data_IF_268820759930
#
_entry.id   IF_268820759930
#
_cell.length_a   1.000
_cell.length_b   1.000
_cell.length_c   1.000
_cell.angle_alpha   90.00
_cell.angle_beta   90.00
_cell.angle_gamma   90.00
#
_symmetry.space_group_name_H-M   'P 1'
#
loop_
_entity.id
_entity.type
_entity.pdbx_description
1 polymer ?
#
# COMPACT_ATOMS: atom_id res chain seq x y z
N UNK A 1 6.01 23.59 -9.96
CA UNK A 1 5.81 22.12 -10.05
C UNK A 1 5.19 21.62 -8.93
N UNK A 2 3.30 21.69 -8.78
CA UNK A 2 2.78 21.48 -7.66
C UNK A 2 2.54 20.27 -7.60
N UNK A 3 3.50 19.07 -6.87
CA UNK A 3 3.16 18.09 -6.73
C UNK A 3 2.64 17.36 -5.21
N UNK A 4 1.42 18.27 -4.51
CA UNK A 4 0.55 17.56 -3.90
C UNK A 4 -0.75 17.22 -3.49
N UNK A 5 -1.58 17.19 -4.43
CA UNK A 5 -2.63 16.68 -4.57
C UNK A 5 -2.78 15.35 -5.16
N UNK A 6 -2.28 14.58 -4.09
CA UNK A 6 -2.05 13.13 -4.18
C UNK A 6 -3.85 12.86 -3.64
N UNK A 7 -4.85 13.14 -4.51
CA UNK A 7 -5.78 13.00 -4.15
C UNK A 7 -6.14 11.15 -4.43
N UNK A 8 -6.22 10.36 -3.16
CA UNK A 8 -6.76 9.14 -2.78
C UNK A 8 -7.52 8.72 -3.57
N UNK A 9 -7.24 8.35 -4.57
CA UNK A 9 -8.68 7.31 -5.78
C UNK A 9 -10.22 6.80 -4.96
N UNK A 10 -11.12 7.17 -5.11
CA UNK A 10 -11.80 6.26 -4.71
C UNK A 10 -12.17 5.35 -4.25
N UNK A 11 -11.43 4.33 -4.99
CA UNK A 11 -11.00 2.65 -5.50
C UNK A 11 -9.90 2.57 -4.04
N UNK A 12 -9.33 3.31 -3.43
CA UNK A 12 -8.45 3.38 -2.68
C UNK A 12 -9.24 2.95 -1.15
N UNK A 13 -9.99 4.64 -1.17
CA UNK A 13 -10.69 4.57 0.00
C UNK A 13 -11.94 4.06 0.51
N UNK A 14 -12.78 3.14 -0.96
CA UNK A 14 -13.59 2.48 -0.86
C UNK A 14 -13.02 1.14 -0.04
N UNK A 15 -11.72 0.63 -0.89
CA UNK A 15 -11.22 -0.76 -0.42
C UNK A 15 -10.49 -0.48 1.10
N UNK A 16 -10.02 0.21 1.15
CA UNK A 16 -9.65 0.73 2.98
C UNK A 16 -10.66 0.59 3.73
N UNK A 17 -12.06 1.46 3.21
CA UNK A 17 -13.00 1.18 4.27
C UNK A 17 -13.83 -0.17 4.26
N UNK A 18 -13.88 -1.20 3.31
CA UNK A 18 -13.72 -2.63 3.37
C UNK A 18 -12.61 -3.39 3.88
N UNK A 19 -11.60 -2.69 4.75
CA UNK A 19 -11.06 -3.22 5.31
C UNK A 19 -9.92 -4.39 4.36
N UNK A 20 -10.15 -3.88 3.08
CA UNK A 20 -8.84 -4.27 2.38
C UNK A 20 -7.26 -3.32 2.43
N UNK A 21 -6.24 -4.41 2.40
CA UNK A 21 -4.93 -3.86 2.44
C UNK A 21 -5.05 -2.57 1.82
N UNK A 22 -3.89 -1.65 2.06
CA UNK A 22 -3.12 -0.41 1.42
C UNK A 22 -2.69 -0.73 0.16
N UNK A 23 -1.70 -1.73 0.27
CA UNK A 23 -0.76 -2.41 -0.65
C UNK A 23 -1.78 -3.01 -1.80
N UNK A 24 -2.68 -3.73 -1.64
CA UNK A 24 -3.58 -4.27 -2.54
C UNK A 24 -4.23 -3.45 -3.45
N UNK A 25 -4.86 -2.56 -2.79
CA UNK A 25 -5.45 -1.34 -3.16
C UNK A 25 -4.43 -0.19 -4.32
N UNK A 26 -3.39 -0.04 -4.00
CA UNK A 26 -2.83 0.96 -4.73
C UNK A 26 -2.64 -0.31 -5.77
N UNK A 27 -1.84 -1.68 -5.57
CA UNK A 27 -1.48 -2.82 -6.40
C UNK A 27 -2.88 -2.86 -7.66
N UNK A 28 -3.66 -2.94 -7.44
CA UNK A 28 -5.05 -3.20 -7.98
C UNK A 28 -5.03 -1.74 -8.89
N UNK A 29 -4.70 -0.48 -8.26
CA UNK A 29 -5.32 0.51 -9.07
C UNK A 29 -4.07 1.17 -9.88
N UNK A 30 -2.95 0.47 -10.04
CA UNK A 30 -1.60 0.45 -10.96
C UNK A 30 -2.17 -0.68 -12.00
N UNK A 31 -2.39 -1.24 -11.89
CA UNK A 31 -2.92 -2.44 -12.66
C UNK A 31 -1.75 -3.73 -12.35
N UNK A 32 -1.04 -3.43 -11.32
CA UNK A 32 0.55 -4.72 -10.81
C UNK A 32 -0.33 -5.46 -10.51
N UNK A 33 0.70 -6.72 -11.60
CA UNK A 33 -0.16 -8.26 -10.80
C UNK A 33 0.76 -8.17 -9.21
N UNK A 34 0.91 -9.43 -8.29
CA UNK A 34 1.71 -9.13 -7.14
C UNK A 34 3.28 -9.51 -7.39
N UNK A 35 3.39 -10.10 -8.60
CA UNK A 35 4.56 -10.40 -9.58
C UNK A 35 5.38 -9.72 -9.65
N UNK A 36 4.90 -8.74 -10.21
CA UNK A 36 5.37 -7.08 -10.78
C UNK A 36 5.74 -6.77 -9.77
N UNK A 37 4.96 -6.18 -8.67
CA UNK A 37 4.83 -5.51 -7.29
C UNK A 37 5.78 -5.83 -6.76
N UNK A 38 6.45 -7.57 -6.52
CA UNK A 38 7.28 -8.09 -5.88
C UNK A 38 8.88 -7.54 -6.61
N UNK A 39 8.86 -7.49 -7.68
CA UNK A 39 9.76 -7.44 -8.79
C UNK A 39 10.23 -5.67 -8.53
N UNK A 40 9.32 -4.99 -8.73
CA UNK A 40 9.45 -3.33 -8.80
C UNK A 40 10.21 -3.01 -7.08
N UNK A 41 9.42 -3.49 -6.21
CA UNK A 41 10.13 -3.22 -4.93
C UNK A 41 11.32 -4.07 -4.19
N UNK A 42 11.75 -5.31 -4.99
CA UNK A 42 12.57 -6.48 -4.84
C UNK A 42 12.41 -6.88 -3.17
N UNK A 43 11.06 -7.71 -3.43
CA UNK A 43 10.33 -8.36 -2.72
C UNK A 43 9.51 -9.54 -3.65
N UNK A 44 9.45 -10.76 -2.43
CA UNK A 44 9.27 -11.93 -3.11
C UNK A 44 7.07 -11.84 -2.97
N UNK A 45 6.71 -12.97 -4.11
CA UNK A 45 5.47 -12.68 -4.16
C UNK A 45 4.88 -12.82 -3.06
N UNK A 46 5.21 -13.85 -1.85
CA UNK A 46 4.54 -14.44 -1.01
C UNK A 46 5.25 -13.25 0.32
N UNK A 47 6.01 -12.62 0.28
CA UNK A 47 5.95 -11.26 1.26
C UNK A 47 4.90 -10.34 0.73
N UNK A 48 4.88 -9.94 -0.51
CA UNK A 48 3.74 -8.93 -0.87
C UNK A 48 2.11 -9.91 -0.04
N UNK A 49 2.07 -10.90 -0.49
CA UNK A 49 0.56 -11.11 0.21
C UNK A 49 0.62 -11.76 1.52
N UNK A 50 1.85 -11.91 2.03
CA UNK A 50 1.72 -11.95 3.85
C UNK A 50 1.21 -10.49 4.65
N UNK A 51 2.09 -9.20 3.65
CA UNK A 51 1.45 -8.18 3.65
C UNK A 51 0.45 -7.51 3.70
N UNK A 52 -0.17 -7.83 2.37
CA UNK A 52 -1.91 -7.79 2.08
C UNK A 52 -2.98 -8.95 3.45
N UNK A 53 -2.13 -9.34 3.57
CA UNK A 53 -2.99 -10.67 4.37
C UNK A 53 -3.25 -9.75 6.00
N UNK A 54 -2.31 -8.84 5.76
CA UNK A 54 -1.71 -8.20 7.23
C UNK A 54 -1.08 -8.67 8.54
N UNK A 55 -0.52 -10.14 7.55
CA UNK A 55 0.42 -10.99 8.65
C UNK A 55 1.57 -10.22 8.49
N UNK A 56 2.02 -9.24 7.85
CA UNK A 56 3.37 -8.39 8.33
C UNK A 56 3.51 -7.08 7.75
N UNK A 57 3.64 -6.35 8.58
CA UNK A 57 3.39 -5.06 8.26
C UNK A 57 4.77 -4.40 8.66
N UNK A 58 5.60 -4.84 7.99
CA UNK A 58 7.29 -4.11 8.40
C UNK A 58 7.41 -2.97 7.58
N UNK A 59 7.58 -1.78 8.55
CA UNK A 59 7.76 -0.60 7.81
C UNK A 59 8.74 -0.58 6.77
N UNK A 60 9.56 -1.23 6.96
CA UNK A 60 11.10 -1.36 5.68
C UNK A 60 10.22 -2.01 4.58
N UNK A 61 9.40 -3.12 4.67
CA UNK A 61 8.84 -3.56 3.31
C UNK A 61 8.06 -2.70 3.04
N UNK A 62 6.56 -1.99 3.69
CA UNK A 62 5.98 -0.72 3.26
C UNK A 62 6.40 0.17 2.96
N UNK A 63 7.71 0.78 3.31
CA UNK A 63 8.18 1.86 2.45
C UNK A 63 8.96 1.71 1.39
N UNK A 64 9.63 0.24 1.02
CA UNK A 64 10.06 -0.27 -0.08
C UNK A 64 9.06 -0.08 -1.67
N UNK A 65 7.81 -0.50 -1.33
CA UNK A 65 6.74 -0.57 -1.53
C UNK A 65 6.14 1.26 -2.14
N UNK A 66 6.34 1.68 -1.31
CA UNK A 66 5.78 3.06 -1.37
C UNK A 66 6.80 3.48 -2.35
N UNK A 67 8.20 3.43 -2.50
CA UNK A 67 9.26 3.99 -3.06
C UNK A 67 9.19 3.34 -4.57
N UNK A 68 8.75 1.97 -4.74
CA UNK A 68 8.60 1.64 -6.14
C UNK A 68 7.56 2.12 -6.85
N UNK A 69 6.40 2.26 -5.84
CA UNK A 69 5.24 3.21 -6.65
C UNK A 69 5.92 4.47 -7.24
N UNK A 70 6.59 5.51 -6.38
CA UNK A 70 6.91 6.32 -6.92
C UNK A 70 6.11 7.12 -5.45
N UNK A 71 5.58 7.02 -4.55
CA UNK A 71 4.78 7.32 -3.10
C UNK A 71 5.30 7.87 -2.33
N UNK A 72 4.96 8.55 -1.62
CA UNK A 72 6.29 9.12 -0.22
C UNK A 72 6.06 7.70 0.68
N UNK A 73 6.94 7.77 1.39
CA UNK A 73 7.31 6.89 2.85
C UNK A 73 5.92 6.51 3.65
N UNK A 74 5.32 7.70 3.54
CA UNK A 74 4.00 7.65 4.84
C UNK A 74 2.76 7.51 4.06
N UNK A 75 3.10 6.85 2.52
CA UNK A 75 1.94 7.07 1.90
C UNK A 75 0.90 5.55 2.43
N UNK A 76 2.11 4.33 2.48
CA UNK A 76 1.41 3.08 3.37
C UNK A 76 1.63 2.91 4.43
N UNK A 77 2.00 3.54 5.15
CA UNK A 77 2.01 3.45 7.08
C UNK A 77 0.59 4.08 7.42
N UNK A 78 -0.61 3.31 7.08
CA UNK A 78 -1.62 3.74 7.69
C UNK A 78 -1.49 3.65 9.00
N UNK A 79 -1.35 4.66 10.50
CA UNK A 79 -0.97 5.02 11.52
C UNK A 79 -2.36 4.45 11.99
N UNK A 80 -2.57 3.04 12.77
CA UNK A 80 -3.40 2.21 13.54
C UNK A 80 -4.07 3.53 14.61
N UNK A 81 -3.08 4.58 14.89
CA UNK A 81 -4.02 5.39 15.61
C UNK A 81 -5.00 6.39 15.69
N UNK A 82 -6.02 5.89 14.48
CA UNK A 82 -7.45 6.65 14.20
C UNK A 82 -8.55 5.02 14.01
N UNK A 83 -7.97 3.89 14.48
CA UNK A 83 -9.37 2.80 14.70
C UNK A 83 -9.93 2.62 16.35
N UNK A 84 -9.12 3.84 17.24
CA UNK A 84 -10.49 4.14 18.05
C UNK A 84 -10.63 5.01 18.31
N UNK A 85 -11.63 5.73 18.26
CA UNK A 85 -12.45 6.43 18.62
C UNK A 85 -14.22 5.81 18.09
N UNK A 86 -14.65 5.33 18.18
CA UNK A 86 -16.03 4.42 18.08
C UNK A 86 -16.19 3.85 19.54
#
# INVERSE_FOLDING_TARGET
MNNSDYTLPETISTALAKGTNIVTAFREQFGYSVEDLAVACGLTSLEIETIESGQNNDPLKLERIAHALGLPNNAMIIEESKRLSA
#
